data_IF_987208332951
#
_entry.id   IF_987208332951
#
_cell.length_a   1.000
_cell.length_b   1.000
_cell.length_c   1.000
_cell.angle_alpha   90.00
_cell.angle_beta   90.00
_cell.angle_gamma   90.00
#
_symmetry.space_group_name_H-M   'P 1'
#
loop_
_entity.id
_entity.type
_entity.pdbx_description
1 polymer ?
#
# COMPACT_ATOMS: atom_id res chain seq x y z
N UNK A 1 -10.92 6.74 1.51
CA UNK A 1 -10.62 6.10 -0.05
C UNK A 1 -11.31 6.24 -1.31
N UNK A 2 -10.70 6.08 -2.17
CA UNK A 2 -11.07 6.63 -4.20
C UNK A 2 -10.13 5.50 -4.67
N UNK A 3 -10.81 4.91 -5.97
CA UNK A 3 -10.05 3.98 -6.81
C UNK A 3 -10.21 4.38 -8.11
N UNK A 4 -9.28 4.80 -9.02
CA UNK A 4 -9.71 5.30 -10.24
C UNK A 4 -9.05 3.55 -11.14
N UNK A 5 -9.59 3.75 -12.43
CA UNK A 5 -8.99 3.42 -13.41
C UNK A 5 -7.86 3.98 -14.71
N UNK A 6 -7.03 3.64 -14.72
CA UNK A 6 -5.66 3.94 -15.53
C UNK A 6 -5.99 3.40 -16.89
N UNK A 7 -6.36 2.01 -16.79
CA UNK A 7 -6.21 1.27 -17.95
C UNK A 7 -7.01 0.44 -17.70
N UNK A 8 -6.90 -1.21 -19.02
CA UNK A 8 -7.50 -1.93 -18.76
C UNK A 8 -7.04 -3.33 -17.57
N UNK A 9 -5.60 -3.16 -17.61
CA UNK A 9 -4.57 -3.31 -16.57
C UNK A 9 -4.45 -3.42 -15.34
N UNK A 10 -4.69 -1.92 -15.12
CA UNK A 10 -3.93 -0.50 -14.35
C UNK A 10 -5.10 0.14 -13.37
N UNK A 11 -4.82 0.22 -12.13
CA UNK A 11 -6.35 0.59 -11.57
C UNK A 11 -4.96 2.04 -10.35
N UNK A 12 -5.19 2.53 -9.89
CA UNK A 12 -4.46 3.46 -8.92
C UNK A 12 -5.47 3.60 -7.51
N UNK A 13 -5.26 3.85 -6.33
CA UNK A 13 -5.82 3.45 -4.85
C UNK A 13 -5.77 4.88 -4.30
N UNK A 14 -6.34 5.40 -4.09
CA UNK A 14 -6.19 6.81 -3.05
C UNK A 14 -6.59 6.63 -1.91
N UNK A 15 -5.96 6.23 -1.19
CA UNK A 15 -6.02 5.72 0.35
C UNK A 15 -5.45 6.83 1.57
N UNK A 16 -6.63 7.38 2.27
CA UNK A 16 -6.17 8.71 3.27
C UNK A 16 -4.96 8.08 4.59
N UNK A 17 -4.46 8.11 5.39
CA UNK A 17 -3.77 7.72 7.13
C UNK A 17 -5.19 7.27 7.81
N UNK A 18 -5.91 8.02 7.90
CA UNK A 18 -7.40 7.73 8.97
C UNK A 18 -8.08 6.93 7.89
N UNK A 19 -8.05 6.19 6.87
CA UNK A 19 -9.05 5.64 6.08
C UNK A 19 -8.48 4.17 6.83
N UNK A 20 -6.60 4.53 7.05
CA UNK A 20 -5.74 3.00 7.00
C UNK A 20 -5.53 2.73 8.83
N UNK A 21 -5.95 3.99 9.65
CA UNK A 21 -6.48 3.56 10.93
C UNK A 21 -7.45 3.58 11.57
N UNK A 22 -9.02 3.69 10.84
CA UNK A 22 -9.92 3.11 11.24
C UNK A 22 -9.74 1.74 10.75
N UNK A 23 -9.15 0.99 10.03
CA UNK A 23 -9.43 -0.41 9.67
C UNK A 23 -7.96 -1.35 10.47
N UNK A 24 -7.58 -0.30 11.51
CA UNK A 24 -6.80 -1.08 12.62
C UNK A 24 -5.60 -1.05 12.04
N UNK A 25 -5.01 -0.42 10.91
CA UNK A 25 -3.26 -0.16 10.15
C UNK A 25 -2.64 0.86 10.98
N UNK A 26 -1.73 0.89 11.05
CA UNK A 26 -0.77 1.67 11.60
C UNK A 26 0.27 2.12 9.88
N UNK A 27 0.15 3.52 10.20
CA UNK A 27 1.33 4.14 8.67
C UNK A 27 2.28 3.42 8.76
N UNK A 28 3.02 2.97 10.14
CA UNK A 28 4.19 2.15 10.39
C UNK A 28 4.01 0.61 9.35
N UNK A 29 3.36 -0.04 9.19
CA UNK A 29 2.60 -1.27 8.44
C UNK A 29 2.51 -0.98 7.12
N UNK A 30 2.00 -0.55 6.47
CA UNK A 30 2.06 -0.43 5.25
C UNK A 30 3.38 -0.38 4.48
N UNK A 31 4.97 0.03 5.17
CA UNK A 31 5.63 0.09 4.48
C UNK A 31 6.42 -0.87 4.89
N UNK A 32 6.36 -1.89 5.92
CA UNK A 32 6.80 -2.66 6.54
C UNK A 32 6.30 -4.13 6.06
N UNK A 33 5.45 -4.32 5.94
CA UNK A 33 5.03 -5.62 5.01
C UNK A 33 5.10 -5.39 3.60
N UNK A 34 6.14 -4.95 3.16
CA UNK A 34 6.56 -4.83 1.80
C UNK A 34 8.42 -5.39 2.20
N UNK A 35 8.50 -5.68 3.40
CA UNK A 35 10.09 -6.70 3.01
C UNK A 35 9.66 -7.85 3.20
N UNK A 36 8.65 -8.55 3.15
CA UNK A 36 8.27 -10.03 1.82
C UNK A 36 8.90 -9.83 0.47
N UNK A 37 9.25 -8.37 -0.18
CA UNK A 37 9.63 -8.45 -1.82
C UNK A 37 10.73 -8.26 -2.27
N UNK A 38 11.99 -7.62 -0.83
CA UNK A 38 13.17 -7.19 -0.78
C UNK A 38 13.71 -8.01 0.12
N UNK A 39 14.20 -9.24 0.17
CA UNK A 39 15.10 -10.04 0.59
C UNK A 39 16.33 -10.36 -0.42
N UNK A 40 16.57 -9.54 -1.59
CA UNK A 40 17.57 -10.20 -2.55
C UNK A 40 18.12 -9.37 -3.16
N UNK A 41 18.26 -7.57 -2.59
CA UNK A 41 19.56 -6.91 -3.23
C UNK A 41 20.58 -6.08 -2.83
N UNK A 42 21.72 -6.59 -1.58
CA UNK A 42 22.20 -6.65 -1.05
C UNK A 42 22.87 -7.74 -0.78
N UNK A 43 23.82 -8.24 -1.46
CA UNK A 43 24.80 -9.06 -1.30
C UNK A 43 25.38 -8.89 -3.17
#
# INVERSE_FOLDING_TARGET
MRIERVDDTTVKLFITYSDIEARGFSREDLWTNRKRGENSFGQ
#
